data_IF_751233775354
#
_entry.id   IF_751233775354
#
_cell.length_a   1.000
_cell.length_b   1.000
_cell.length_c   1.000
_cell.angle_alpha   90.00
_cell.angle_beta   90.00
_cell.angle_gamma   90.00
#
_symmetry.space_group_name_H-M   'P 1'
#
loop_
_entity.id
_entity.type
_entity.pdbx_description
1 polymer ?
#
# COMPACT_ATOMS: atom_id res chain seq x y z
N UNK A 1 16.10 -8.12 -17.12
CA UNK A 1 14.94 -8.23 -17.25
C UNK A 1 13.56 -8.02 -16.20
N UNK A 2 12.59 -6.71 -16.75
CA UNK A 2 11.88 -6.64 -15.82
C UNK A 2 10.41 -7.58 -16.13
N UNK A 3 10.23 -8.58 -15.33
CA UNK A 3 9.21 -9.62 -15.89
C UNK A 3 8.15 -8.79 -15.68
N UNK A 4 7.22 -9.04 -16.78
CA UNK A 4 6.23 -8.23 -17.06
C UNK A 4 4.90 -9.11 -16.27
N UNK A 5 5.24 -10.27 -16.00
CA UNK A 5 4.17 -10.96 -14.74
C UNK A 5 4.18 -10.34 -13.39
N UNK A 6 5.10 -9.69 -13.29
CA UNK A 6 5.22 -8.81 -11.82
C UNK A 6 4.37 -7.43 -12.14
N UNK A 7 4.93 -6.91 -12.83
CA UNK A 7 4.01 -5.36 -13.32
C UNK A 7 2.17 -5.50 -13.34
N UNK A 8 2.41 -6.38 -13.97
CA UNK A 8 0.77 -6.65 -14.13
C UNK A 8 -0.15 -7.19 -12.81
N UNK A 9 0.24 -7.79 -11.76
CA UNK A 9 0.09 -8.23 -10.76
C UNK A 9 -0.09 -6.77 -9.72
N UNK A 10 0.64 -6.09 -9.96
CA UNK A 10 1.36 -5.47 -8.93
C UNK A 10 0.53 -4.27 -9.22
N UNK A 11 0.21 -3.63 -10.67
CA UNK A 11 -1.12 -3.09 -11.02
C UNK A 11 -2.64 -3.30 -10.21
N UNK A 12 -3.00 -4.43 -10.43
CA UNK A 12 -4.16 -4.95 -9.95
C UNK A 12 -4.32 -4.72 -8.48
N UNK A 13 -3.05 -5.10 -7.44
CA UNK A 13 -3.02 -4.84 -6.28
C UNK A 13 -3.09 -3.71 -5.68
N UNK A 14 -2.47 -2.44 -6.01
CA UNK A 14 -2.35 -1.48 -6.30
C UNK A 14 -4.07 -0.41 -6.19
N UNK A 15 -4.43 -1.08 -7.42
CA UNK A 15 -6.03 -0.80 -7.43
C UNK A 15 -6.85 -1.58 -6.96
N UNK A 16 -6.78 -2.56 -5.89
CA UNK A 16 -7.75 -2.95 -4.90
C UNK A 16 -7.43 -2.33 -3.75
N UNK A 17 -6.03 -1.71 -3.38
CA UNK A 17 -5.79 -1.36 -1.84
C UNK A 17 -6.28 0.06 -2.42
N UNK A 18 -5.75 0.92 -3.13
CA UNK A 18 -6.65 2.29 -2.97
C UNK A 18 -8.10 2.17 -3.05
N UNK A 19 -8.94 1.15 -3.46
CA UNK A 19 -10.03 1.15 -3.48
C UNK A 19 -10.66 0.87 -1.90
N UNK A 20 -10.27 -0.11 -1.25
CA UNK A 20 -10.38 -0.39 0.06
C UNK A 20 -9.98 0.95 0.83
N UNK A 21 -8.92 2.01 0.52
CA UNK A 21 -8.66 3.23 1.41
C UNK A 21 -9.48 4.34 1.34
N UNK A 22 -10.41 4.41 -0.33
CA UNK A 22 -11.37 4.89 -0.42
C UNK A 22 -12.75 4.37 0.49
N UNK A 23 -12.76 3.09 0.74
CA UNK A 23 -13.69 2.70 1.63
C UNK A 23 -13.54 2.97 3.10
N UNK A 24 -12.32 2.39 2.80
CA UNK A 24 -12.22 3.24 4.54
C UNK A 24 -11.08 3.69 4.87
N UNK A 25 -10.68 5.15 5.21
CA UNK A 25 -9.59 5.80 5.13
C UNK A 25 -8.54 5.31 6.27
N UNK A 26 -9.39 4.53 7.07
CA UNK A 26 -8.65 4.65 8.92
C UNK A 26 -8.15 3.11 8.65
N UNK A 27 -8.36 2.55 8.04
CA UNK A 27 -7.97 1.19 7.51
C UNK A 27 -6.51 0.94 7.42
N UNK A 28 -5.56 0.45 8.49
CA UNK A 28 -4.09 0.58 8.50
C UNK A 28 -3.43 -0.58 7.45
N UNK A 29 -4.38 -1.81 7.10
CA UNK A 29 -3.97 -2.66 6.69
C UNK A 29 -3.19 -2.90 4.80
N UNK A 30 -4.34 -2.35 4.81
CA UNK A 30 -4.51 -1.57 2.68
C UNK A 30 -3.13 -0.79 3.02
N UNK A 31 -3.28 0.81 3.44
CA UNK A 31 -1.63 1.07 3.75
C UNK A 31 -0.36 0.21 3.61
N UNK A 32 -0.01 -0.51 4.29
CA UNK A 32 0.72 -1.07 4.79
C UNK A 32 1.15 -1.77 3.35
N UNK A 33 0.13 -2.94 2.86
CA UNK A 33 0.26 -3.61 1.77
C UNK A 33 0.79 -2.62 0.76
N UNK A 34 0.20 -1.66 0.31
CA UNK A 34 0.57 -0.77 -0.64
C UNK A 34 1.94 -0.08 -0.80
N UNK A 35 2.11 0.35 0.57
CA UNK A 35 3.81 0.48 0.80
C UNK A 35 4.72 -0.70 0.25
N UNK A 36 4.34 -2.03 1.12
CA UNK A 36 5.22 -3.18 0.34
C UNK A 36 5.17 -3.19 -0.95
N UNK A 37 4.20 -2.83 -1.75
CA UNK A 37 3.93 -3.00 -3.29
C UNK A 37 5.10 -1.59 -4.07
N UNK A 38 4.74 -0.33 -3.65
CA UNK A 38 5.53 0.47 -3.47
C UNK A 38 7.03 0.26 -3.79
N UNK A 39 7.60 -0.42 -2.99
CA UNK A 39 8.69 -0.33 -2.83
C UNK A 39 9.14 -1.51 -3.62
N UNK A 40 8.25 -2.40 -3.47
CA UNK A 40 8.77 -3.61 -5.23
C UNK A 40 8.64 -2.97 -6.36
N UNK A 41 7.92 -1.56 -6.84
CA UNK A 41 7.93 -0.81 -7.69
C UNK A 41 8.46 -0.27 -7.85
N UNK A 42 9.89 0.30 -6.85
CA UNK A 42 10.74 1.50 -7.21
C UNK A 42 10.20 2.83 -6.40
N UNK A 43 9.09 2.98 -6.15
CA UNK A 43 8.39 3.72 -5.35
C UNK A 43 8.61 4.25 -4.32
N UNK A 44 9.76 4.80 -3.76
CA UNK A 44 9.76 4.55 -2.33
C UNK A 44 9.63 5.64 -1.62
N UNK A 45 9.17 6.92 -2.01
CA UNK A 45 8.68 8.09 -1.43
C UNK A 45 6.98 7.58 -1.33
N UNK A 46 6.17 7.06 -2.06
CA UNK A 46 4.88 6.72 -1.96
C UNK A 46 4.52 5.59 -0.95
N UNK A 47 6.04 4.80 -0.92
CA UNK A 47 6.00 3.29 -0.24
C UNK A 47 6.00 4.50 1.38
N UNK A 48 7.03 5.26 1.70
CA UNK A 48 7.24 5.62 2.90
C UNK A 48 5.86 6.22 3.33
N UNK A 49 5.27 7.08 2.69
CA UNK A 49 4.07 7.93 3.11
C UNK A 49 3.37 6.91 3.05
N UNK A 50 2.78 5.87 2.31
CA UNK A 50 2.03 4.95 2.64
C UNK A 50 2.00 4.41 4.11
N UNK A 51 3.32 3.75 4.38
CA UNK A 51 3.89 3.36 5.55
C UNK A 51 3.65 3.94 6.97
N UNK A 52 3.62 5.29 6.74
CA UNK A 52 3.60 6.40 7.73
C UNK A 52 1.68 6.40 7.79
N UNK A 53 1.11 6.39 7.47
CA UNK A 53 -0.15 5.97 7.31
C UNK A 53 -0.48 4.93 7.89
N UNK A 54 0.01 3.78 7.75
CA UNK A 54 -0.56 2.21 8.20
C UNK A 54 -0.17 2.52 9.66
N UNK A 55 1.32 3.03 9.94
CA UNK A 55 1.56 3.40 12.02
C UNK A 55 0.77 4.43 12.40
N UNK A 56 0.02 5.26 12.05
CA UNK A 56 -0.81 6.34 12.68
C UNK A 56 -2.10 5.78 12.79
N UNK A 57 -2.56 4.89 12.17
CA UNK A 57 -3.95 4.37 12.19
C UNK A 57 -3.61 3.04 12.76
N UNK A 58 -2.59 2.36 12.48
CA UNK A 58 -2.37 0.85 13.79
C UNK A 58 -2.28 1.78 14.71
N UNK A 59 -1.67 2.18 15.20
CA UNK A 59 -1.51 3.32 16.37
C UNK A 59 -2.74 3.44 17.36
N UNK A 60 -3.64 3.99 16.40
CA UNK A 60 -5.06 4.61 16.54
C UNK A 60 -5.83 3.23 17.25
N UNK A 61 -5.60 1.96 17.24
CA UNK A 61 -6.57 0.59 17.58
C UNK A 61 -5.73 -0.25 18.40
N UNK A 62 -4.67 0.07 18.87
CA UNK A 62 -4.29 -0.76 20.15
C UNK A 62 -4.31 -0.58 21.38
N UNK A 63 -5.64 0.10 21.41
CA UNK A 63 -6.17 -0.30 22.68
C UNK A 63 -7.52 -1.53 22.75
#
# INVERSE_FOLDING_TARGET
>A
MKTLSGQGKTDEAVAKYKKAIELDPRYAWPHRNLAIILRELGKIDEADAEDQMAKVLGAQHSD
#
